data_IF_726173341957
#
_entry.id   IF_726173341957
#
_cell.length_a   1.000
_cell.length_b   1.000
_cell.length_c   1.000
_cell.angle_alpha   90.00
_cell.angle_beta   90.00
_cell.angle_gamma   90.00
#
_symmetry.space_group_name_H-M   'P 1'
#
loop_
_entity.id
_entity.type
_entity.pdbx_description
1 polymer ?
#
# COMPACT_ATOMS: atom_id res chain seq x y z
N UNK A 1 9.74 57.02 47.83
CA UNK A 1 8.99 55.71 47.73
C UNK A 1 9.14 55.14 46.00
N UNK A 2 9.13 56.02 45.17
CA UNK A 2 9.41 55.57 43.62
C UNK A 2 10.34 54.58 43.35
N UNK A 3 12.18 55.14 43.84
CA UNK A 3 12.69 54.19 43.48
C UNK A 3 13.13 52.61 43.55
N UNK A 4 12.56 52.58 44.92
CA UNK A 4 11.84 51.18 45.57
C UNK A 4 11.46 49.92 44.73
N UNK A 5 10.08 51.15 44.03
CA UNK A 5 8.86 50.28 43.40
C UNK A 5 9.76 50.45 42.05
N UNK A 6 10.62 51.02 41.34
CA UNK A 6 11.45 50.34 40.37
C UNK A 6 12.49 49.58 40.13
N UNK A 7 12.92 49.24 41.27
CA UNK A 7 14.19 48.53 41.25
C UNK A 7 13.25 47.05 41.37
N UNK A 8 12.22 46.80 42.07
CA UNK A 8 11.61 46.04 42.54
C UNK A 8 10.59 44.95 41.40
N UNK A 9 10.29 46.35 39.85
CA UNK A 9 9.66 45.99 38.86
C UNK A 9 10.77 45.97 38.22
N UNK A 10 11.97 46.28 37.83
CA UNK A 10 12.86 45.48 37.26
C UNK A 10 13.87 43.61 37.44
N UNK A 11 13.64 43.80 39.20
CA UNK A 11 13.77 42.52 39.16
C UNK A 11 12.70 41.21 39.41
N UNK A 12 11.33 41.67 39.42
CA UNK A 12 10.55 40.85 38.37
C UNK A 12 10.41 40.67 36.71
N UNK A 13 10.82 41.67 36.42
CA UNK A 13 11.08 41.56 34.65
C UNK A 13 12.20 40.53 34.65
N UNK A 14 13.37 40.90 34.92
CA UNK A 14 14.36 40.24 34.86
C UNK A 14 14.01 38.41 35.18
N UNK A 15 13.43 38.37 36.60
CA UNK A 15 12.70 37.15 36.76
C UNK A 15 12.07 36.47 35.90
N UNK A 16 11.26 37.33 35.32
CA UNK A 16 10.45 36.83 33.61
C UNK A 16 10.81 36.55 32.75
N UNK A 17 11.94 37.61 32.33
CA UNK A 17 12.46 36.95 31.32
C UNK A 17 13.73 35.44 31.38
N UNK A 18 14.03 35.46 32.73
CA UNK A 18 15.25 34.07 32.78
C UNK A 18 14.30 33.31 32.97
N UNK A 19 13.17 33.36 33.39
CA UNK A 19 11.69 31.70 33.39
C UNK A 19 11.37 31.59 31.99
N UNK A 20 11.43 32.61 30.77
CA UNK A 20 11.46 32.47 29.45
C UNK A 20 12.60 31.67 29.15
N UNK A 21 13.70 31.81 29.53
CA UNK A 21 15.03 31.46 29.06
C UNK A 21 15.28 29.86 29.49
N UNK A 22 14.64 29.80 30.54
CA UNK A 22 14.78 28.67 31.56
C UNK A 22 13.62 27.54 31.41
N UNK A 23 12.50 27.94 30.47
CA UNK A 23 11.72 27.12 30.50
C UNK A 23 11.57 26.61 28.76
N UNK A 24 12.30 27.96 27.86
CA UNK A 24 12.59 27.16 26.75
C UNK A 24 13.42 26.26 26.02
N UNK A 25 14.19 25.39 27.25
CA UNK A 25 15.35 24.47 26.85
C UNK A 25 14.58 22.91 26.92
N UNK A 26 13.46 22.75 27.15
CA UNK A 26 13.20 21.53 26.77
C UNK A 26 11.97 21.31 25.88
N UNK A 27 11.51 21.72 24.86
CA UNK A 27 11.21 21.59 24.20
C UNK A 27 12.19 20.55 22.06
N UNK A 28 13.24 19.40 23.24
CA UNK A 28 13.33 18.81 22.39
C UNK A 28 12.61 17.80 21.93
N UNK A 29 11.56 17.99 21.29
CA UNK A 29 10.58 17.03 20.99
C UNK A 29 11.64 16.53 19.61
N UNK A 30 12.33 15.46 20.22
CA UNK A 30 13.11 15.09 19.08
C UNK A 30 12.05 14.26 18.04
N UNK A 31 11.59 15.40 16.51
CA UNK A 31 11.22 14.95 15.43
C UNK A 31 11.99 13.29 15.23
N UNK A 32 11.12 12.31 15.42
CA UNK A 32 11.36 11.01 14.71
C UNK A 32 12.21 11.82 13.45
N UNK A 33 13.25 11.74 12.97
CA UNK A 33 13.95 11.78 11.26
C UNK A 33 13.34 10.53 11.13
N UNK A 34 12.22 10.34 10.70
CA UNK A 34 11.79 9.26 9.54
C UNK A 34 12.90 9.21 8.94
N UNK A 35 13.82 7.53 9.21
CA UNK A 35 14.82 7.29 8.63
C UNK A 35 13.69 7.43 7.31
N UNK A 36 14.57 6.96 5.89
CA UNK A 36 14.66 6.79 4.40
C UNK A 36 13.55 5.35 4.55
N UNK A 37 14.05 4.50 5.35
CA UNK A 37 13.49 3.24 5.44
C UNK A 37 12.09 3.20 5.94
N UNK A 38 11.84 3.93 6.52
CA UNK A 38 10.74 4.43 7.15
C UNK A 38 9.77 4.62 6.54
N UNK A 39 10.02 5.68 5.39
CA UNK A 39 9.78 5.83 4.15
C UNK A 39 9.06 5.21 3.20
N UNK A 40 10.13 4.34 2.78
CA UNK A 40 10.16 3.12 1.76
C UNK A 40 8.89 2.08 2.25
N UNK A 41 9.65 1.53 3.59
CA UNK A 41 8.16 0.78 4.16
C UNK A 41 7.26 1.19 4.22
N UNK A 42 6.39 2.28 4.50
CA UNK A 42 5.14 3.09 4.50
C UNK A 42 4.72 3.15 3.03
N UNK A 43 5.52 3.76 1.96
CA UNK A 43 5.19 3.57 0.69
C UNK A 43 4.81 2.28 0.09
N UNK A 44 5.62 0.79 0.33
CA UNK A 44 5.33 -0.47 0.19
C UNK A 44 4.12 -1.19 0.98
N UNK A 45 3.42 -0.39 2.03
CA UNK A 45 2.08 -0.74 2.76
C UNK A 45 1.30 0.05 1.84
N UNK A 46 1.21 1.24 1.55
CA UNK A 46 0.11 2.04 1.12
C UNK A 46 0.21 1.36 -0.15
N UNK A 47 0.40 0.89 -1.08
CA UNK A 47 0.44 0.46 -1.96
C UNK A 47 -0.07 -1.04 -2.24
N UNK A 48 0.37 -1.85 -0.99
CA UNK A 48 -0.56 -2.81 -0.83
C UNK A 48 -1.62 -2.71 -0.57
N UNK A 49 -1.89 -1.75 0.27
CA UNK A 49 -3.67 -1.19 0.83
C UNK A 49 -4.06 -0.89 -0.50
N UNK A 50 -3.79 -0.21 -1.09
CA UNK A 50 -4.34 0.45 -2.51
C UNK A 50 -4.93 -1.15 -3.59
N UNK A 51 -3.62 -1.93 -3.37
CA UNK A 51 -3.92 -2.81 -4.25
C UNK A 51 -4.74 -3.85 -3.63
N UNK A 52 -5.21 -4.29 -2.38
CA UNK A 52 -5.83 -5.10 -1.65
C UNK A 52 -7.26 -4.41 -1.85
N UNK A 53 -7.81 -3.18 -2.04
CA UNK A 53 -8.64 -3.01 -2.46
C UNK A 53 -9.34 -2.96 -4.18
N UNK A 54 -8.72 -2.84 -4.75
CA UNK A 54 -8.70 -3.09 -6.13
C UNK A 54 -9.17 -4.71 -6.73
N UNK A 55 -7.93 -5.46 -5.92
CA UNK A 55 -8.65 -7.21 -5.81
C UNK A 55 -9.80 -7.58 -5.55
N UNK A 56 -9.56 -6.97 -4.26
CA UNK A 56 -11.48 -7.13 -3.43
C UNK A 56 -12.62 -6.46 -4.29
N UNK A 57 -12.47 -5.63 -5.04
CA UNK A 57 -13.43 -4.98 -6.46
C UNK A 57 -13.17 -5.78 -7.19
N UNK A 58 -12.49 -5.78 -7.76
CA UNK A 58 -12.36 -6.91 -9.25
C UNK A 58 -13.33 -8.53 -8.84
N UNK A 59 -12.59 -9.01 -8.01
CA UNK A 59 -13.08 -10.35 -7.11
C UNK A 59 -14.90 -9.99 -6.86
N UNK A 60 -15.26 -8.86 -6.62
CA UNK A 60 -16.63 -8.39 -6.24
C UNK A 60 -17.59 -8.44 -7.55
N UNK A 61 -17.14 -7.77 -8.21
CA UNK A 61 -17.31 -7.64 -9.80
C UNK A 61 -17.47 -8.84 -10.30
N UNK A 62 -16.92 -9.79 -10.39
CA UNK A 62 -16.58 -10.94 -10.87
C UNK A 62 -17.81 -11.76 -10.35
N UNK A 63 -18.36 -12.10 -8.80
CA UNK A 63 -18.79 -12.84 -7.80
C UNK A 63 -20.35 -12.14 -8.64
N UNK A 64 -20.65 -10.92 -8.80
CA UNK A 64 -21.65 -10.17 -9.13
C UNK A 64 -22.18 -11.12 -10.83
N UNK A 65 -21.53 -11.08 -11.39
CA UNK A 65 -21.55 -12.03 -12.47
C UNK A 65 -21.73 -12.92 -12.69
N UNK A 66 -22.39 -13.85 -11.67
CA UNK A 66 -22.67 -15.04 -11.91
C UNK A 66 -24.47 -15.01 -11.43
N UNK A 67 -25.01 -13.77 -11.20
CA UNK A 67 -26.34 -13.13 -11.25
C UNK A 67 -26.97 -12.32 -12.49
N UNK A 68 -26.00 -12.62 -13.62
CA UNK A 68 -26.74 -11.44 -14.10
C UNK A 68 -26.96 -11.92 -15.75
N UNK A 69 -27.97 -12.35 -16.35
CA UNK A 69 -27.73 -12.70 -17.57
C UNK A 69 -27.25 -12.23 -18.67
N UNK A 70 -27.36 -11.02 -18.59
CA UNK A 70 -25.79 -10.08 -19.51
C UNK A 70 -25.52 -9.52 -18.39
N UNK A 71 -23.49 -10.01 -18.79
CA UNK A 71 -22.69 -9.13 -18.04
C UNK A 71 -21.91 -8.17 -18.82
N UNK A 72 -22.47 -7.76 -19.52
CA UNK A 72 -22.40 -6.27 -20.14
C UNK A 72 -21.78 -5.02 -19.05
N UNK A 73 -22.61 -4.73 -17.96
CA UNK A 73 -22.39 -3.83 -17.20
C UNK A 73 -21.09 -4.32 -15.95
N UNK A 74 -21.03 -5.69 -15.76
CA UNK A 74 -19.81 -6.02 -14.99
C UNK A 74 -18.36 -6.08 -15.45
N UNK A 75 -18.70 -6.34 -16.84
CA UNK A 75 -17.16 -6.07 -17.93
C UNK A 75 -16.74 -4.80 -18.17
N UNK A 76 -18.08 -4.08 -18.13
CA UNK A 76 -17.56 -2.44 -17.94
C UNK A 76 -16.75 -1.83 -16.92
N UNK A 77 -17.04 -2.15 -15.92
CA UNK A 77 -16.98 -2.20 -14.18
C UNK A 77 -15.87 -2.56 -14.07
N UNK A 78 -15.09 -3.83 -14.61
CA UNK A 78 -13.79 -4.69 -14.74
C UNK A 78 -13.34 -3.67 -14.99
N UNK A 79 -13.29 -3.70 -16.67
CA UNK A 79 -12.70 -2.51 -17.68
C UNK A 79 -11.97 -1.19 -16.84
N UNK A 80 -13.01 -0.67 -16.32
CA UNK A 80 -12.40 0.39 -16.20
C UNK A 80 -11.54 0.98 -15.29
N UNK A 81 -12.58 0.16 -13.94
CA UNK A 81 -11.23 -0.41 -12.93
C UNK A 81 -10.10 -0.53 -13.33
N UNK A 82 -9.55 -1.73 -13.56
CA UNK A 82 -8.31 -2.16 -14.30
C UNK A 82 -7.51 -0.83 -15.18
N UNK A 83 -8.07 0.12 -16.09
CA UNK A 83 -7.55 1.03 -16.65
C UNK A 83 -7.30 2.15 -15.50
N UNK A 84 -8.27 2.19 -14.44
CA UNK A 84 -8.31 3.53 -13.15
C UNK A 84 -7.06 2.89 -12.48
N UNK A 85 -5.97 1.36 -12.58
CA UNK A 85 -5.54 0.80 -11.87
C UNK A 85 -4.18 1.23 -12.81
N UNK A 86 -4.62 1.36 -14.07
CA UNK A 86 -3.07 1.38 -15.01
C UNK A 86 -2.55 2.80 -14.79
N UNK A 87 -3.32 3.79 -14.88
CA UNK A 87 -2.78 5.17 -14.88
C UNK A 87 -2.02 5.56 -13.61
N UNK A 88 -3.33 4.74 -12.52
CA UNK A 88 -1.69 5.17 -10.82
C UNK A 88 -0.55 4.29 -11.12
N UNK A 89 -0.28 3.20 -11.82
CA UNK A 89 0.52 2.57 -11.68
C UNK A 89 1.80 3.13 -12.17
N UNK A 90 1.56 3.03 -13.39
CA UNK A 90 1.95 4.03 -14.80
C UNK A 90 2.70 5.41 -14.09
N UNK A 91 1.99 6.36 -12.91
CA UNK A 91 2.85 7.58 -12.42
C UNK A 91 3.73 6.79 -11.49
N UNK A 92 3.21 5.50 -10.49
CA UNK A 92 4.30 5.48 -9.75
C UNK A 92 5.37 5.05 -10.06
N UNK A 93 5.86 4.26 -11.07
CA UNK A 93 6.49 3.63 -11.76
C UNK A 93 8.00 4.67 -12.21
N UNK A 94 7.14 5.82 -12.47
CA UNK A 94 8.42 7.20 -12.17
C UNK A 94 8.75 7.46 -11.31
N UNK A 95 8.86 7.30 -10.21
CA UNK A 95 9.14 7.99 -8.95
C UNK A 95 10.89 6.93 -8.81
N UNK A 96 11.90 7.95 -8.42
CA UNK A 96 12.87 7.51 -8.03
C UNK A 96 13.14 6.54 -6.80
N UNK A 97 12.09 6.37 -6.35
CA UNK A 97 12.19 5.71 -4.59
C UNK A 97 12.05 4.25 -5.46
N UNK A 98 11.76 3.61 -6.38
CA UNK A 98 11.69 2.47 -7.20
C UNK A 98 12.88 2.02 -7.49
N UNK A 99 13.78 2.65 -7.34
CA UNK A 99 15.61 2.48 -7.78
C UNK A 99 16.09 1.72 -6.96
N UNK A 100 15.52 2.90 -5.69
CA UNK A 100 16.60 2.29 -4.54
C UNK A 100 16.01 1.45 -3.77
N UNK A 101 14.54 0.89 -3.49
CA UNK A 101 13.66 -0.49 -3.02
C UNK A 101 14.03 -1.39 -3.65
N UNK A 102 14.83 -1.20 -5.07
CA UNK A 102 15.44 -2.61 -5.62
C UNK A 102 16.69 -2.76 -5.27
N UNK A 103 17.48 -2.02 -5.00
CA UNK A 103 18.52 -2.32 -4.39
C UNK A 103 19.06 -3.01 -3.07
N UNK A 104 17.92 -2.37 -1.70
CA UNK A 104 18.16 -3.13 -1.04
C UNK A 104 16.90 -4.55 -0.84
N UNK A 105 16.45 -4.12 -1.48
CA UNK A 105 15.19 -5.30 -1.20
C UNK A 105 14.26 -5.81 -2.45
N UNK A 106 15.47 -6.49 -3.53
CA UNK A 106 15.33 -7.17 -4.62
C UNK A 106 14.06 -7.98 -5.23
N UNK A 107 14.23 -8.81 -4.41
CA UNK A 107 12.68 -9.83 -3.91
C UNK A 107 11.52 -8.96 -3.43
N UNK A 108 11.46 -8.89 -2.59
CA UNK A 108 10.29 -7.75 -2.42
C UNK A 108 9.70 -6.97 -3.51
N UNK A 109 10.52 -5.77 -3.86
CA UNK A 109 10.78 -4.96 -4.92
C UNK A 109 9.50 -5.59 -6.13
N UNK A 110 10.60 -6.71 -6.99
CA UNK A 110 9.80 -7.93 -7.73
C UNK A 110 8.62 -8.33 -7.65
N UNK A 111 8.16 -8.49 -6.39
CA UNK A 111 6.95 -9.23 -6.08
C UNK A 111 5.69 -8.14 -5.77
N UNK A 112 6.29 -6.67 -5.39
CA UNK A 112 5.48 -5.76 -5.15
C UNK A 112 5.08 -5.11 -6.22
N UNK A 113 6.42 -5.32 -7.48
CA UNK A 113 6.17 -4.57 -8.98
C UNK A 113 4.89 -5.56 -9.73
N UNK A 114 5.28 -7.20 -9.59
CA UNK A 114 4.51 -8.23 -10.31
C UNK A 114 2.70 -7.48 -9.54
N UNK A 115 2.57 -7.87 -8.47
CA UNK A 115 1.32 -7.41 -7.95
C UNK A 115 1.07 -6.00 -8.38
N UNK A 116 1.40 -4.89 -8.20
CA UNK A 116 0.94 -3.58 -8.43
C UNK A 116 1.06 -3.21 -10.62
N UNK A 117 1.71 -4.39 -10.84
CA UNK A 117 2.03 -4.15 -12.59
C UNK A 117 0.75 -5.45 -13.19
N UNK A 118 -0.07 -6.07 -12.78
CA UNK A 118 -0.40 -7.15 -12.92
C UNK A 118 -1.54 -6.97 -14.11
N UNK A 119 -2.36 -5.93 -13.84
CA UNK A 119 -3.35 -4.94 -14.52
C UNK A 119 -3.04 -5.00 -15.96
N UNK A 120 -2.02 -3.97 -16.36
CA UNK A 120 -0.83 -3.73 -17.49
C UNK A 120 -0.69 -4.76 -18.07
N UNK A 121 0.19 -5.93 -17.13
CA UNK A 121 1.03 -6.67 -17.83
C UNK A 121 -0.01 -7.58 -18.51
N UNK A 122 -1.22 -8.06 -18.45
CA UNK A 122 -2.07 -8.80 -18.64
C UNK A 122 -3.11 -8.28 -19.09
N UNK A 123 -3.26 -7.05 -19.86
CA UNK A 123 -4.39 -6.25 -20.23
C UNK A 123 -5.52 -6.84 -19.85
N UNK A 124 -5.82 -6.74 -18.59
CA UNK A 124 -7.06 -7.23 -18.14
C UNK A 124 -8.19 -5.75 -18.17
N UNK A 125 -7.48 -4.74 -18.49
CA UNK A 125 -8.53 -3.96 -19.24
C UNK A 125 -9.06 -4.10 -20.51
N UNK A 126 -8.48 -5.06 -21.02
CA UNK A 126 -9.31 -5.50 -22.16
C UNK A 126 -10.23 -7.18 -21.83
N UNK A 127 -10.32 -7.42 -20.77
CA UNK A 127 -11.19 -8.73 -21.07
C UNK A 127 -11.99 -8.57 -20.56
N UNK A 128 -12.89 -9.03 -21.81
CA UNK A 128 -14.58 -8.85 -21.51
C UNK A 128 -15.55 -10.05 -20.79
N UNK A 129 -15.97 -10.04 -19.14
CA UNK A 129 -16.20 -11.15 -18.36
C UNK A 129 -17.55 -11.60 -19.48
N UNK A 130 -18.32 -11.11 -20.07
CA UNK A 130 -19.50 -11.68 -20.94
C UNK A 130 -18.86 -12.86 -21.86
N UNK A 131 -17.29 -13.17 -22.08
CA UNK A 131 -16.91 -13.89 -23.19
C UNK A 131 -16.33 -15.06 -22.28
N UNK A 132 -16.30 -14.91 -20.91
CA UNK A 132 -15.76 -16.12 -19.97
C UNK A 132 -16.63 -16.93 -19.29
N UNK A 133 -16.81 -18.60 -19.90
CA UNK A 133 -17.15 -19.39 -18.70
C UNK A 133 -17.67 -19.06 -17.57
N UNK A 134 -18.87 -19.59 -17.02
CA UNK A 134 -18.65 -19.91 -15.31
C UNK A 134 -17.57 -20.36 -14.98
N UNK A 135 -16.66 -20.99 -15.12
CA UNK A 135 -15.77 -21.72 -14.83
C UNK A 135 -14.59 -20.78 -14.58
N UNK A 136 -14.17 -20.26 -15.88
CA UNK A 136 -13.36 -19.42 -16.11
C UNK A 136 -13.53 -18.44 -15.24
N UNK A 137 -14.45 -17.60 -14.75
CA UNK A 137 -15.13 -16.37 -14.16
C UNK A 137 -14.67 -17.17 -12.30
N UNK A 138 -15.11 -18.36 -12.34
CA UNK A 138 -15.33 -18.66 -11.05
C UNK A 138 -13.73 -18.88 -10.79
N UNK A 139 -12.86 -19.29 -11.74
CA UNK A 139 -11.44 -19.36 -11.27
C UNK A 139 -10.84 -17.70 -11.15
N UNK A 140 -11.20 -17.16 -11.87
CA UNK A 140 -10.75 -15.46 -11.90
C UNK A 140 -11.05 -15.01 -10.71
N UNK A 141 -12.22 -15.07 -10.05
CA UNK A 141 -12.54 -14.35 -8.54
C UNK A 141 -12.25 -15.15 -7.37
N UNK A 142 -11.66 -15.85 -7.56
CA UNK A 142 -10.56 -16.85 -6.36
C UNK A 142 -9.19 -16.95 -7.00
N UNK A 143 -9.11 -16.20 -8.06
CA UNK A 143 -7.48 -15.51 -7.95
C UNK A 143 -7.52 -14.15 -7.32
N UNK A 144 -8.75 -13.41 -8.03
CA UNK A 144 -8.52 -12.18 -7.63
C UNK A 144 -9.17 -11.77 -5.81
N UNK A 145 -9.18 -13.04 -5.17
CA UNK A 145 -9.42 -12.95 -3.74
C UNK A 145 -8.16 -13.17 -2.81
N UNK A 146 -7.74 -14.15 -3.40
CA UNK A 146 -6.66 -14.48 -3.00
C UNK A 146 -5.26 -13.42 -3.19
N UNK A 147 -5.28 -12.80 -4.20
CA UNK A 147 -4.66 -11.99 -4.05
C UNK A 147 -4.74 -10.51 -3.44
N UNK A 148 -5.93 -10.11 -3.46
CA UNK A 148 -6.63 -9.10 -2.29
C UNK A 148 -6.23 -9.60 -0.68
N UNK A 149 -5.74 -11.05 -0.57
CA UNK A 149 -5.61 -11.32 0.81
C UNK A 149 -4.23 -11.45 1.25
N UNK A 150 -3.40 -11.59 0.03
CA UNK A 150 -1.92 -11.41 -0.78
C UNK A 150 -1.74 -9.68 0.34
N UNK A 151 -2.85 -8.87 0.31
CA UNK A 151 -2.35 -7.56 0.27
C UNK A 151 -3.35 -6.88 1.50
N UNK A 152 -3.77 -7.81 2.39
CA UNK A 152 -4.63 -8.16 3.52
C UNK A 152 -3.84 -7.72 4.99
N UNK A 153 -3.22 -6.70 5.60
CA UNK A 153 -2.39 -6.52 6.70
C UNK A 153 -3.45 -6.87 7.88
N UNK A 154 -4.27 -7.43 8.00
CA UNK A 154 -5.08 -8.13 9.07
C UNK A 154 -4.84 -9.59 8.79
N UNK A 155 -4.65 -10.29 7.88
CA UNK A 155 -4.47 -11.94 7.67
C UNK A 155 -2.42 -12.42 7.66
N UNK A 156 -2.23 -13.15 8.94
CA UNK A 156 -1.07 -13.14 9.26
C UNK A 156 -0.09 -13.55 8.32
N UNK A 157 -0.69 -14.27 7.50
CA UNK A 157 0.05 -15.13 6.12
C UNK A 157 0.56 -14.30 5.01
N UNK A 158 -0.38 -12.88 4.98
CA UNK A 158 -0.26 -12.45 3.66
C UNK A 158 1.27 -11.35 3.48
N UNK A 159 1.38 -11.20 2.89
CA UNK A 159 2.19 -10.50 2.13
C UNK A 159 2.66 -8.83 2.72
N UNK A 160 1.32 -8.35 2.51
CA UNK A 160 1.10 -7.35 3.71
C UNK A 160 1.44 -6.72 5.18
N UNK A 161 1.02 -8.35 5.62
CA UNK A 161 1.17 -8.51 7.33
C UNK A 161 2.35 -8.51 7.28
N UNK A 162 3.13 -9.25 6.80
CA UNK A 162 4.59 -9.78 7.23
C UNK A 162 5.69 -8.33 6.81
N UNK A 163 5.58 -7.71 5.54
CA UNK A 163 6.10 -6.53 5.56
C UNK A 163 5.74 -5.60 6.75
N UNK A 164 4.29 -5.17 6.78
CA UNK A 164 3.86 -4.64 8.57
C UNK A 164 4.88 -4.54 9.21
N UNK A 165 4.86 -5.89 9.90
CA UNK A 165 5.69 -5.98 10.89
C UNK A 165 7.30 -6.26 10.54
N UNK A 166 7.91 -6.07 9.54
CA UNK A 166 8.86 -5.38 8.89
C UNK A 166 10.15 -6.68 9.55
N UNK A 167 9.47 -8.46 9.12
CA UNK A 167 9.67 -9.32 9.47
C UNK A 167 10.55 -9.89 7.74
N UNK A 168 11.59 -9.74 7.60
CA UNK A 168 11.94 -9.75 6.46
C UNK A 168 12.89 -10.98 6.02
N UNK A 169 12.97 -11.68 7.21
CA UNK A 169 14.36 -13.05 7.02
C UNK A 169 13.01 -14.04 7.69
N UNK A 170 12.33 -14.32 7.99
CA UNK A 170 11.41 -15.46 8.62
C UNK A 170 10.95 -16.35 7.52
N UNK A 171 10.50 -17.21 8.04
CA UNK A 171 9.65 -18.56 6.96
C UNK A 171 8.40 -18.27 7.04
N UNK A 172 7.18 -17.49 7.48
CA UNK A 172 6.58 -17.03 6.84
C UNK A 172 6.67 -15.54 6.10
N UNK A 173 7.18 -15.05 6.34
CA UNK A 173 7.85 -13.66 5.43
C UNK A 173 7.98 -14.75 3.78
N UNK A 174 8.92 -15.67 3.62
CA UNK A 174 9.27 -16.13 2.37
C UNK A 174 7.70 -17.26 2.00
N UNK A 175 7.18 -17.74 2.91
CA UNK A 175 6.41 -18.60 2.37
C UNK A 175 4.95 -17.21 2.05
N UNK A 176 4.97 -16.36 2.55
CA UNK A 176 4.13 -14.97 1.59
C UNK A 176 4.42 -14.94 0.27
N UNK A 177 5.82 -14.53 0.36
CA UNK A 177 6.12 -14.27 -1.44
C UNK A 177 6.12 -15.05 -2.18
N UNK A 178 6.42 -16.67 -1.43
CA UNK A 178 6.00 -17.53 -2.79
C UNK A 178 4.78 -17.68 -3.00
N UNK A 179 3.62 -17.68 -1.99
CA UNK A 179 2.42 -17.76 -2.46
C UNK A 179 1.72 -16.52 -3.00
N UNK A 180 2.35 -15.28 -2.64
CA UNK A 180 2.08 -13.91 -3.71
C UNK A 180 2.41 -14.35 -5.06
N UNK A 181 3.61 -14.90 -5.64
CA UNK A 181 4.09 -14.86 -6.64
C UNK A 181 2.98 -16.16 -7.65
N UNK A 182 2.47 -17.28 -6.56
CA UNK A 182 1.98 -18.12 -6.99
C UNK A 182 0.61 -17.78 -7.09
N UNK A 183 -0.32 -16.76 -6.87
CA UNK A 183 -1.25 -16.08 -7.01
C UNK A 183 -1.36 -15.14 -8.35
N UNK A 184 -0.07 -14.66 -8.18
CA UNK A 184 0.52 -13.99 -10.08
C UNK A 184 0.59 -14.73 -11.13
N UNK A 185 0.87 -15.68 -10.79
CA UNK A 185 0.89 -17.08 -11.93
C UNK A 185 -0.33 -17.71 -12.26
N UNK A 186 -0.87 -17.84 -11.06
CA UNK A 186 -2.29 -17.98 -11.25
C UNK A 186 -3.17 -17.12 -12.29
N UNK A 187 -2.78 -15.89 -11.82
CA UNK A 187 -3.80 -15.10 -12.92
C UNK A 187 -3.21 -14.74 -13.84
N UNK A 188 -1.73 -14.88 -14.41
CA UNK A 188 -1.31 -15.24 -15.84
C UNK A 188 -1.04 -16.57 -16.47
N UNK A 189 -1.96 -17.37 -15.84
CA UNK A 189 -2.35 -18.91 -16.43
C UNK A 189 -4.10 -18.71 -16.99
N UNK A 190 -4.42 -17.63 -16.51
CA UNK A 190 -6.31 -17.27 -16.98
C UNK A 190 -6.28 -16.50 -18.21
N UNK A 191 -5.38 -15.30 -18.42
CA UNK A 191 -5.29 -14.18 -19.32
C UNK A 191 -4.38 -14.59 -20.50
N UNK A 192 -3.94 -16.07 -20.60
CA UNK A 192 -2.95 -16.84 -21.44
C UNK A 192 -3.19 -18.04 -22.25
#
# INVERSE_FOLDING_TARGET
MQQKKRKRLMLLIGCLVLSMILAGCESGTKEKSESLQDFFFYSVLDRLDRQNSIYARLETIVESSFSSEDRSVQSEQFQYLCQGANCFIRDELTNPWYDQMQEEQETLYSVVKGLTGACAKYELDQLWLGDLSDEELSKLGVVFGDLAECCDRSEAGSLAYQVSIQEYEGNSYQEALVWTKDCIAALEELCH
#
